data_IF_372740173921
#
_entry.id   IF_372740173921
#
_cell.length_a   1.000
_cell.length_b   1.000
_cell.length_c   1.000
_cell.angle_alpha   90.00
_cell.angle_beta   90.00
_cell.angle_gamma   90.00
#
_symmetry.space_group_name_H-M   'P 1'
#
loop_
_entity.id
_entity.type
_entity.pdbx_description
1 polymer ?
#
# COMPACT_ATOMS: atom_id res chain seq x y z
N UNK A 1 4.47 -4.48 -19.77
CA UNK A 1 3.29 -3.57 -19.92
C UNK A 1 3.20 -3.57 -21.39
N UNK A 2 3.91 -2.18 -21.15
CA UNK A 2 3.40 -1.28 -22.20
C UNK A 2 3.49 -2.46 -23.68
N UNK A 3 4.33 -2.94 -24.26
CA UNK A 3 4.08 -4.04 -25.24
C UNK A 3 2.68 -4.81 -25.29
N UNK A 4 2.34 -5.30 -24.30
CA UNK A 4 0.90 -6.38 -23.91
C UNK A 4 0.21 -5.28 -24.26
N UNK A 5 -0.23 -3.85 -23.96
CA UNK A 5 -1.50 -3.14 -23.96
C UNK A 5 -1.32 -2.74 -25.61
N UNK A 6 -0.48 -2.18 -26.26
CA UNK A 6 -0.27 -2.20 -27.63
C UNK A 6 -0.80 -3.71 -28.17
N UNK A 7 -0.35 -4.53 -28.30
CA UNK A 7 -0.71 -5.87 -28.83
C UNK A 7 -2.17 -6.27 -28.29
N UNK A 8 -3.00 -6.07 -27.19
CA UNK A 8 -4.03 -5.69 -26.91
C UNK A 8 -4.81 -5.29 -28.37
N UNK A 9 -4.40 -3.15 -28.59
CA UNK A 9 -5.29 -2.60 -29.32
C UNK A 9 -4.89 -2.71 -30.80
N UNK A 10 -4.32 -3.96 -31.08
CA UNK A 10 -4.11 -4.53 -32.25
C UNK A 10 -4.38 -5.46 -32.77
N UNK A 11 -5.65 -5.58 -31.44
CA UNK A 11 -6.39 -7.26 -31.34
C UNK A 11 -5.72 -8.75 -31.71
N UNK A 12 -4.80 -8.76 -30.82
CA UNK A 12 -4.59 -10.02 -30.16
C UNK A 12 -5.53 -10.54 -30.06
N UNK A 13 -5.28 -12.43 -30.02
CA UNK A 13 -6.91 -12.86 -29.41
C UNK A 13 -6.14 -13.85 -28.02
N UNK A 14 -4.77 -13.80 -27.32
CA UNK A 14 -4.57 -14.38 -27.14
C UNK A 14 -2.92 -13.60 -26.28
N UNK A 15 -2.75 -13.61 -24.77
CA UNK A 15 -1.51 -13.46 -24.39
C UNK A 15 -0.62 -14.19 -23.19
N UNK A 16 0.09 -14.73 -24.05
CA UNK A 16 1.41 -15.67 -23.11
C UNK A 16 2.08 -14.93 -21.60
N UNK A 17 1.49 -15.40 -20.29
CA UNK A 17 1.83 -14.80 -19.59
C UNK A 17 2.37 -15.47 -18.28
N UNK A 18 3.09 -15.51 -17.04
CA UNK A 18 3.54 -16.12 -15.60
C UNK A 18 3.25 -15.23 -14.82
N UNK A 19 2.81 -16.20 -13.56
CA UNK A 19 2.64 -15.75 -12.25
C UNK A 19 3.56 -15.06 -11.64
N UNK A 20 3.52 -14.17 -10.88
CA UNK A 20 5.04 -12.91 -10.73
C UNK A 20 5.46 -12.75 -11.98
N UNK A 21 5.55 -12.92 -13.01
CA UNK A 21 6.54 -12.63 -14.11
C UNK A 21 7.56 -13.83 -14.61
N UNK A 22 7.43 -14.87 -13.69
CA UNK A 22 8.30 -15.99 -13.63
C UNK A 22 8.94 -16.62 -15.05
N UNK A 23 10.32 -16.35 -15.42
CA UNK A 23 10.66 -16.72 -16.41
C UNK A 23 12.11 -16.88 -16.90
N UNK A 24 12.75 -17.23 -17.45
CA UNK A 24 14.26 -17.09 -18.09
C UNK A 24 14.52 -15.79 -17.91
N UNK A 25 15.57 -15.50 -17.73
CA UNK A 25 16.39 -14.19 -17.89
C UNK A 25 15.90 -13.15 -16.81
N UNK A 26 14.67 -12.07 -18.00
CA UNK A 26 14.09 -11.19 -16.71
C UNK A 26 12.83 -11.36 -16.85
N UNK A 27 12.89 -12.70 -16.98
CA UNK A 27 10.93 -13.54 -16.99
C UNK A 27 9.92 -12.96 -18.07
N UNK A 28 8.85 -13.20 -17.72
CA UNK A 28 7.61 -13.32 -18.65
C UNK A 28 6.91 -11.83 -18.22
N UNK A 29 6.10 -11.23 -18.79
CA UNK A 29 4.96 -10.22 -18.42
C UNK A 29 4.19 -11.01 -17.07
N UNK A 30 3.90 -10.81 -16.35
CA UNK A 30 2.95 -10.89 -14.81
C UNK A 30 1.54 -10.93 -15.24
N UNK A 31 1.09 -12.26 -14.94
CA UNK A 31 -0.32 -12.04 -14.97
C UNK A 31 -1.10 -11.78 -14.43
N UNK A 32 -0.84 -11.26 -13.04
CA UNK A 32 -1.48 -10.42 -12.55
C UNK A 32 -1.70 -8.66 -12.90
N UNK A 33 -0.71 -8.30 -13.61
CA UNK A 33 -0.14 -6.92 -13.82
C UNK A 33 -1.24 -7.18 -15.70
N UNK A 34 -1.38 -8.53 -16.34
CA UNK A 34 -1.97 -8.51 -17.29
C UNK A 34 -3.60 -8.10 -16.83
N UNK A 35 -3.93 -9.31 -16.01
CA UNK A 35 -5.45 -9.26 -15.45
C UNK A 35 -5.50 -7.92 -15.47
N UNK A 36 -5.19 -7.33 -14.53
CA UNK A 36 -5.53 -5.66 -13.62
C UNK A 36 -5.33 -4.63 -14.42
N UNK A 37 -4.66 -4.55 -15.97
CA UNK A 37 -4.37 -4.19 -17.00
C UNK A 37 -5.59 -4.10 -17.67
N UNK A 38 -6.18 -5.42 -18.03
CA UNK A 38 -6.95 -5.39 -19.08
C UNK A 38 -8.77 -5.01 -18.22
N UNK A 39 -8.83 -5.14 -17.06
CA UNK A 39 -9.93 -5.19 -16.41
C UNK A 39 -10.18 -4.11 -15.87
N UNK A 40 -9.43 -3.11 -15.61
CA UNK A 40 -9.31 -1.65 -14.80
C UNK A 40 -8.90 -1.02 -16.27
N UNK A 41 -8.19 -1.21 -16.40
CA UNK A 41 -7.79 0.33 -17.77
C UNK A 41 -8.26 0.35 -18.59
N UNK A 42 -8.65 -0.84 -19.01
CA UNK A 42 -9.03 -1.11 -20.98
C UNK A 42 -10.57 -1.42 -20.38
N UNK A 43 -10.62 -1.78 -19.41
CA UNK A 43 -12.44 -2.11 -19.35
C UNK A 43 -13.08 -3.82 -20.26
N UNK A 44 -11.92 -5.05 -20.21
CA UNK A 44 -11.85 -5.73 -20.95
C UNK A 44 -12.62 -7.17 -19.83
N UNK A 45 -13.56 -8.14 -20.26
CA UNK A 45 -13.68 -8.88 -19.13
C UNK A 45 -12.29 -10.32 -19.60
N UNK A 46 -11.85 -10.13 -18.73
CA UNK A 46 -10.60 -11.61 -18.79
C UNK A 46 -11.50 -12.65 -18.66
N UNK A 47 -12.32 -12.99 -18.21
CA UNK A 47 -13.42 -13.86 -17.38
C UNK A 47 -12.56 -14.00 -15.84
N UNK A 48 -11.63 -13.84 -15.69
CA UNK A 48 -11.07 -14.15 -14.60
C UNK A 48 -11.44 -13.50 -13.13
N UNK A 49 -11.12 -13.99 -12.00
CA UNK A 49 -11.30 -12.99 -10.83
C UNK A 49 -10.54 -12.39 -9.94
N UNK A 50 -10.19 -10.65 -10.73
CA UNK A 50 -9.11 -10.46 -9.73
C UNK A 50 -9.02 -10.82 -8.28
N UNK A 51 -9.68 -10.65 -7.69
CA UNK A 51 -10.26 -10.97 -6.28
C UNK A 51 -9.14 -12.04 -5.70
N UNK A 52 -8.98 -13.41 -6.18
CA UNK A 52 -7.96 -14.25 -5.77
C UNK A 52 -6.27 -14.22 -6.55
N UNK A 53 -6.09 -13.50 -7.41
CA UNK A 53 -4.61 -13.22 -7.66
C UNK A 53 -3.77 -13.14 -7.07
N UNK A 54 -3.99 -11.97 -5.86
CA UNK A 54 -3.22 -11.78 -4.94
C UNK A 54 -2.52 -13.37 -4.19
N UNK A 55 -3.36 -14.03 -3.67
CA UNK A 55 -3.39 -15.13 -2.80
C UNK A 55 -2.28 -15.96 -3.63
N UNK A 56 -3.06 -16.37 -5.37
CA UNK A 56 -2.38 -17.03 -6.06
C UNK A 56 -0.80 -16.69 -6.60
N UNK A 57 -0.66 -15.46 -6.57
CA UNK A 57 0.64 -14.98 -6.46
C UNK A 57 1.86 -15.08 -4.94
N UNK A 58 0.96 -15.18 -3.97
CA UNK A 58 1.81 -15.59 -2.57
C UNK A 58 2.32 -16.99 -2.97
N UNK A 59 1.27 -17.72 -3.17
CA UNK A 59 1.33 -19.56 -2.92
C UNK A 59 2.29 -19.62 -4.04
N UNK A 60 2.42 -18.96 -4.92
CA UNK A 60 3.61 -19.23 -5.99
C UNK A 60 4.96 -18.91 -5.98
N UNK A 61 5.22 -17.43 -4.76
CA UNK A 61 6.28 -17.12 -4.25
C UNK A 61 6.82 -18.16 -3.47
N UNK A 62 5.62 -18.76 -2.70
CA UNK A 62 6.00 -20.14 -1.23
C UNK A 62 6.72 -21.44 -1.77
N UNK A 63 5.89 -21.65 -3.26
CA UNK A 63 6.37 -22.69 -3.54
C UNK A 63 7.93 -22.34 -4.53
N UNK A 64 8.04 -21.64 -5.04
CA UNK A 64 9.31 -21.20 -5.67
C UNK A 64 10.46 -20.79 -4.74
N UNK A 65 10.15 -20.20 -3.45
CA UNK A 65 10.89 -19.49 -2.59
C UNK A 65 11.41 -17.81 -3.00
N UNK A 66 11.15 -18.12 -4.88
CA UNK A 66 11.14 -16.43 -5.07
C UNK A 66 10.18 -15.65 -4.60
N UNK A 67 10.44 -14.38 -3.21
CA UNK A 67 9.76 -13.83 -3.12
C UNK A 67 9.33 -12.78 -3.45
N UNK A 68 7.84 -12.09 -3.71
CA UNK A 68 7.12 -11.09 -3.98
C UNK A 68 8.15 -9.85 -3.73
N UNK A 69 8.62 -8.32 -4.70
CA UNK A 69 9.00 -7.51 -4.21
C UNK A 69 7.58 -6.89 -3.47
N UNK A 70 8.55 -6.15 -2.30
CA UNK A 70 7.27 -5.42 -1.34
C UNK A 70 6.30 -4.27 -2.17
N UNK A 71 7.03 -3.64 -3.38
CA UNK A 71 6.47 -2.49 -4.41
C UNK A 71 5.93 -3.24 -5.70
N UNK A 72 5.95 -4.45 -5.74
CA UNK A 72 5.56 -4.91 -7.03
C UNK A 72 4.13 -4.03 -7.06
N UNK A 73 3.72 -3.83 -8.92
CA UNK A 73 2.56 -3.52 -9.12
C UNK A 73 1.28 -5.03 -8.60
N UNK A 74 0.19 -4.18 -7.76
CA UNK A 74 -0.86 -5.56 -8.13
C UNK A 74 -0.59 -6.48 -6.72
N UNK A 75 0.62 -7.09 -6.63
CA UNK A 75 1.01 -7.80 -5.43
C UNK A 75 1.58 -7.53 -4.15
N UNK A 76 2.40 -6.42 -4.74
CA UNK A 76 3.17 -6.12 -3.64
C UNK A 76 2.65 -5.78 -2.47
N UNK A 77 3.99 -6.26 -0.86
CA UNK A 77 3.11 -5.84 0.17
C UNK A 77 2.88 -4.90 0.72
N UNK A 78 3.64 -3.93 0.13
CA UNK A 78 3.47 -2.16 0.81
C UNK A 78 2.89 -1.43 -0.22
N UNK A 79 2.07 -1.86 -1.06
CA UNK A 79 2.00 -1.02 -2.11
C UNK A 79 0.30 -0.45 -1.93
N UNK A 80 -0.54 -0.44 -1.03
CA UNK A 80 -1.47 -0.20 -0.57
C UNK A 80 -0.77 0.88 1.15
N UNK A 81 0.47 1.16 1.14
CA UNK A 81 0.79 1.55 2.60
C UNK A 81 0.80 2.92 1.89
N UNK A 82 0.80 3.98 3.03
CA UNK A 82 0.92 5.70 2.96
C UNK A 82 1.77 6.06 4.11
N UNK A 83 3.06 6.59 4.20
CA UNK A 83 3.66 6.99 4.84
C UNK A 83 3.65 8.27 4.94
N UNK A 84 3.97 9.08 3.86
CA UNK A 84 3.94 10.31 3.83
C UNK A 84 2.84 11.45 4.14
N UNK A 85 3.08 11.54 4.94
CA UNK A 85 2.02 12.92 5.98
C UNK A 85 0.92 13.83 4.83
N UNK A 86 1.93 14.61 3.64
CA UNK A 86 1.20 14.92 2.13
C UNK A 86 0.17 14.15 1.95
N UNK A 87 0.22 13.10 1.78
CA UNK A 87 -0.38 12.01 0.90
C UNK A 87 -1.06 11.23 2.14
N UNK A 88 -0.96 10.85 3.48
CA UNK A 88 -2.00 11.19 4.81
C UNK A 88 -3.45 12.16 4.26
N UNK A 89 -2.61 13.18 4.49
CA UNK A 89 -3.72 14.31 4.61
C UNK A 89 -4.52 14.46 3.69
N UNK A 90 -4.43 14.68 2.33
CA UNK A 90 -4.99 14.42 1.19
C UNK A 90 -5.81 12.90 0.72
N UNK A 91 -5.86 11.54 1.79
CA UNK A 91 -6.13 10.66 1.93
C UNK A 91 -7.33 11.30 3.11
N UNK A 92 -7.41 11.39 4.23
CA UNK A 92 -8.57 11.46 4.80
C UNK A 92 -9.26 12.94 4.54
N UNK A 93 -8.75 13.87 3.53
CA UNK A 93 -9.46 15.02 2.84
C UNK A 93 -10.76 13.80 1.55
N UNK A 94 -10.00 13.32 1.00
CA UNK A 94 -10.74 12.51 -0.02
C UNK A 94 -11.92 11.61 0.33
N UNK A 95 -11.26 11.03 1.71
CA UNK A 95 -12.55 10.36 2.13
C UNK A 95 -13.53 10.91 2.68
N UNK A 96 -13.49 12.03 3.17
CA UNK A 96 -14.42 13.31 3.87
C UNK A 96 -14.91 13.93 2.50
N UNK A 97 -14.71 13.88 1.86
CA UNK A 97 -15.12 14.39 0.46
C UNK A 97 -16.25 13.25 -0.09
N UNK A 98 -16.02 11.84 0.08
CA UNK A 98 -16.62 10.70 -0.50
C UNK A 98 -15.98 10.27 -1.85
N UNK A 99 -14.58 10.71 -2.14
CA UNK A 99 -14.10 9.76 -2.88
C UNK A 99 -13.12 9.16 -2.67
N UNK A 100 -13.04 8.24 -1.91
CA UNK A 100 -11.79 7.44 -1.35
C UNK A 100 -10.33 6.73 -2.20
N UNK A 101 -11.72 6.85 -3.77
CA UNK A 101 -10.33 6.77 -4.88
C UNK A 101 -9.50 7.20 -5.53
N UNK A 102 -9.85 8.86 -5.03
CA UNK A 102 -9.16 9.38 -5.88
C UNK A 102 -7.40 9.90 -5.28
N UNK A 103 -6.95 8.85 -4.83
CA UNK A 103 -5.51 8.76 -4.57
C UNK A 103 -4.58 7.18 -5.18
N UNK A 104 -5.36 6.53 -5.51
CA UNK A 104 -5.38 5.47 -6.09
C UNK A 104 -5.89 5.11 -7.38
N UNK A 105 -5.23 4.68 -8.53
CA UNK A 105 -5.76 4.15 -9.94
C UNK A 105 -6.73 2.97 -9.31
N UNK A 106 -7.06 2.24 -8.87
CA UNK A 106 -7.93 1.37 -8.17
C UNK A 106 -8.03 1.23 -6.68
N UNK A 107 -9.00 0.97 -6.07
CA UNK A 107 -9.43 0.47 -4.51
C UNK A 107 -8.75 -1.17 -4.21
N UNK A 108 -7.93 -0.96 -2.78
CA UNK A 108 -6.96 -2.66 -2.60
C UNK A 108 -8.17 -3.54 -3.31
N UNK A 109 -9.36 -3.78 -3.11
CA UNK A 109 -10.41 -4.63 -2.62
C UNK A 109 -10.76 -5.10 -3.96
N UNK A 110 -10.63 -4.58 -5.35
CA UNK A 110 -10.45 -4.98 -6.49
C UNK A 110 -9.47 -6.14 -6.95
N UNK A 111 -8.25 -6.46 -6.22
CA UNK A 111 -7.39 -7.00 -6.29
C UNK A 111 -7.52 -8.11 -5.51
N UNK A 112 -8.40 -8.10 -4.25
CA UNK A 112 -7.99 -8.72 -2.95
C UNK A 112 -7.37 -8.41 -2.24
N UNK A 113 -6.89 -7.29 -1.58
CA UNK A 113 -5.86 -6.44 -0.69
C UNK A 113 -6.93 -6.15 0.11
N UNK A 114 -6.00 -5.83 1.24
CA UNK A 114 -6.35 -5.56 2.49
C UNK A 114 -6.62 -3.65 2.24
N UNK A 115 -7.20 -3.24 3.38
CA UNK A 115 -7.59 -1.63 2.99
C UNK A 115 -6.01 -1.01 2.77
N UNK A 116 -6.11 0.13 2.83
CA UNK A 116 -5.13 1.16 2.08
C UNK A 116 -4.55 1.54 4.03
N UNK A 117 -3.38 0.95 4.21
CA UNK A 117 -2.80 1.37 5.65
C UNK A 117 -2.13 2.68 5.94
N UNK A 118 -2.42 3.82 6.64
CA UNK A 118 -1.56 4.38 6.85
C UNK A 118 0.26 3.72 8.16
N UNK A 119 1.15 4.34 7.94
CA UNK A 119 2.17 3.47 8.24
C UNK A 119 3.17 5.00 8.81
N UNK A 120 3.41 4.51 9.87
CA UNK A 120 4.71 5.31 10.40
C UNK A 120 6.20 5.26 10.11
N UNK A 121 6.96 6.24 9.89
CA UNK A 121 8.38 6.09 9.35
C UNK A 121 9.13 7.25 9.07
N UNK A 122 10.31 7.06 8.21
CA UNK A 122 11.25 8.08 7.99
C UNK A 122 10.61 9.46 7.27
N UNK A 123 9.35 8.94 6.69
CA UNK A 123 8.59 10.05 5.94
C UNK A 123 6.99 10.76 6.03
N UNK A 124 7.28 9.98 7.46
CA UNK A 124 5.98 10.78 7.90
C UNK A 124 5.83 12.12 8.67
N UNK A 125 4.80 12.80 8.32
CA UNK A 125 4.13 13.85 8.74
C UNK A 125 3.50 13.98 9.97
N UNK A 126 2.86 15.38 10.52
CA UNK A 126 2.10 15.35 11.78
C UNK A 126 0.65 14.98 11.19
N UNK A 127 0.13 15.28 10.28
CA UNK A 127 -0.99 14.30 10.18
C UNK A 127 -0.88 12.76 10.07
N UNK A 128 -0.17 12.16 9.83
CA UNK A 128 0.18 11.00 10.41
C UNK A 128 0.63 10.49 12.04
N UNK A 129 1.08 11.28 12.70
CA UNK A 129 0.85 11.80 13.70
C UNK A 129 -0.78 11.84 14.74
N UNK A 130 -1.11 12.65 13.82
CA UNK A 130 -2.73 13.35 14.74
C UNK A 130 -3.45 12.08 14.15
N UNK A 131 -3.25 11.13 12.90
CA UNK A 131 -4.13 9.74 12.81
C UNK A 131 -3.69 8.66 13.78
N UNK A 132 -2.45 8.77 14.45
CA UNK A 132 -2.35 7.28 15.19
C UNK A 132 -2.90 7.75 16.53
N UNK A 133 -2.57 9.46 17.65
CA UNK A 133 -3.09 9.71 18.09
C UNK A 133 -4.43 8.92 18.16
N UNK A 134 -5.46 9.78 17.49
CA UNK A 134 -6.83 9.46 17.40
C UNK A 134 -7.53 8.21 17.32
N UNK A 135 -6.33 6.86 16.37
CA UNK A 135 -6.69 5.88 16.06
C UNK A 135 -6.51 4.99 17.46
N UNK A 136 -5.57 5.26 18.20
CA UNK A 136 -5.08 4.55 19.58
C UNK A 136 -5.69 5.96 20.71
N UNK A 137 -6.99 6.82 20.61
CA UNK A 137 -7.34 7.15 21.50
C UNK A 137 -6.29 7.68 22.46
N UNK A 138 -5.57 8.29 22.16
CA UNK A 138 -4.44 8.99 22.92
C UNK A 138 -4.91 11.07 22.85
N UNK A 139 -5.39 11.09 24.16
CA UNK A 139 -5.84 12.91 23.97
C UNK A 139 -4.66 13.45 23.78
N UNK A 140 -4.56 14.68 23.26
CA UNK A 140 -3.73 15.56 23.16
C UNK A 140 -4.59 17.22 22.94
N UNK A 141 -3.54 17.91 23.27
CA UNK A 141 -4.12 19.63 23.55
C UNK A 141 -3.39 20.49 22.28
N UNK A 142 -3.49 21.90 22.54
CA UNK A 142 -2.78 22.35 21.63
C UNK A 142 -1.04 22.94 22.05
N UNK A 143 -0.65 22.01 23.00
CA UNK A 143 0.10 22.48 23.72
C UNK A 143 0.98 21.03 23.10
N UNK A 144 0.38 20.25 22.70
CA UNK A 144 1.29 19.11 22.44
C UNK A 144 2.91 18.57 21.30
N UNK A 145 3.79 18.77 21.60
CA UNK A 145 4.59 18.43 20.81
C UNK A 145 5.02 17.76 20.15
N UNK A 146 4.23 17.93 18.64
CA UNK A 146 4.45 17.09 17.32
C UNK A 146 5.50 16.97 16.68
N UNK A 147 6.59 17.77 16.92
CA UNK A 147 7.99 18.02 16.57
C UNK A 147 9.16 17.12 17.07
N UNK A 148 8.61 17.22 18.27
CA UNK A 148 9.50 16.02 19.29
C UNK A 148 9.35 14.82 18.63
N UNK A 149 7.74 14.31 19.09
CA UNK A 149 7.22 13.12 18.61
C UNK A 149 7.36 12.81 17.19
N UNK A 150 7.44 13.52 16.51
CA UNK A 150 7.64 13.01 14.57
C UNK A 150 9.37 12.80 15.04
N UNK A 151 10.12 13.72 15.27
CA UNK A 151 11.46 13.20 15.33
C UNK A 151 12.07 12.10 16.07
N UNK A 152 11.33 11.37 16.86
CA UNK A 152 11.44 10.42 17.43
C UNK A 152 11.22 9.45 16.55
N UNK A 153 9.74 9.23 16.31
CA UNK A 153 9.07 8.39 15.41
C UNK A 153 10.46 8.35 13.94
N UNK A 154 10.77 9.10 13.48
CA UNK A 154 11.71 9.18 12.24
C UNK A 154 13.04 8.72 12.63
N UNK A 155 13.47 8.79 13.70
CA UNK A 155 14.49 8.28 14.57
C UNK A 155 14.49 7.25 14.81
N UNK A 156 13.49 6.35 15.62
CA UNK A 156 13.56 4.99 15.26
C UNK A 156 13.02 4.49 13.85
N UNK A 157 12.19 4.81 13.05
CA UNK A 157 11.82 4.02 12.21
C UNK A 157 13.48 3.86 10.97
N UNK A 158 14.46 5.10 11.24
CA UNK A 158 15.87 5.04 10.20
C UNK A 158 17.02 4.14 11.14
N UNK A 159 16.65 3.75 12.51
CA UNK A 159 17.97 2.84 13.58
C UNK A 159 17.25 1.22 13.12
N UNK A 160 16.00 1.20 13.10
CA UNK A 160 15.03 -0.09 12.83
C UNK A 160 15.04 -0.71 11.37
N UNK A 161 15.41 0.49 10.38
CA UNK A 161 15.19 0.48 9.07
C UNK A 161 13.56 -0.38 8.77
N UNK A 162 12.58 -0.35 9.06
CA UNK A 162 11.82 -0.23 9.02
C UNK A 162 10.32 0.57 9.68
N UNK A 163 8.92 0.65 9.19
CA UNK A 163 8.20 1.18 10.03
C UNK A 163 7.83 1.14 11.36
N UNK A 164 6.99 1.50 12.31
CA UNK A 164 6.78 1.07 13.67
C UNK A 164 5.39 0.68 13.62
N UNK A 165 5.86 -0.03 14.90
CA UNK A 165 4.53 -1.08 15.22
C UNK A 165 3.42 -0.08 15.92
N UNK A 166 2.09 -0.09 15.93
CA UNK A 166 1.27 0.21 16.99
C UNK A 166 1.68 0.66 18.49
N UNK A 167 2.17 -0.04 18.90
CA UNK A 167 2.73 -0.55 20.55
C UNK A 167 4.28 0.68 20.10
N UNK A 168 4.79 0.35 19.81
CA UNK A 168 6.01 1.20 19.15
C UNK A 168 5.30 2.61 19.40
N UNK A 169 4.82 3.21 18.31
CA UNK A 169 4.16 4.52 18.05
C UNK A 169 3.32 5.13 19.69
N UNK A 170 2.59 4.33 20.24
CA UNK A 170 1.94 4.46 21.87
C UNK A 170 2.94 4.27 22.50
N UNK A 171 4.07 3.88 22.59
CA UNK A 171 5.48 3.86 23.47
C UNK A 171 5.97 5.26 23.58
N UNK A 172 6.29 6.09 22.33
CA UNK A 172 6.73 7.19 21.97
C UNK A 172 5.95 8.37 22.42
N UNK A 173 4.43 7.74 22.07
CA UNK A 173 3.65 8.95 22.48
C UNK A 173 2.81 9.24 23.73
N UNK A 174 2.82 8.39 24.45
CA UNK A 174 2.72 8.37 25.84
C UNK A 174 3.39 9.37 26.99
N UNK A 175 4.22 9.62 26.74
CA UNK A 175 4.94 10.87 27.23
C UNK A 175 4.48 12.13 27.41
N UNK A 176 4.06 12.40 26.15
CA UNK A 176 3.25 13.90 25.97
C UNK A 176 2.19 14.06 25.79
N UNK A 177 1.29 12.65 26.02
CA UNK A 177 0.24 12.99 26.08
C UNK A 177 -0.46 13.35 27.06
N UNK A 178 -1.69 13.52 27.16
CA UNK A 178 -2.75 14.22 28.40
C UNK A 178 -2.43 13.09 29.13
N UNK A 179 -2.23 13.09 30.87
CA UNK A 179 -2.82 12.19 32.07
C UNK A 179 -4.43 12.31 31.44
N UNK A 180 -4.95 10.81 31.86
CA UNK A 180 -6.64 10.77 32.33
C UNK A 180 -6.55 11.01 33.65
N UNK A 181 -7.15 11.77 34.31
CA UNK A 181 -7.43 11.83 35.43
C UNK A 181 -8.49 10.70 35.84
#
# INVERSE_FOLDING_TARGET
MGAVSEAIYNGVDGIHSSINGLGERTGNVATEEVIAMSEILLNLKTGTNPKVINKICMRVSEITGIPVPQNKPVTGTKLFWLESGVVVNAKQRMEKAGIPAAMSPYLPEIVGREPIKIVLGGSSGKSSIEYYLDKHGISYDDDFDFDTVLAEVKKFSREKRRVLTDEEFVKIAAPYALQQD
#
